data_IF_670374739665
#
_entry.id   IF_670374739665
#
_cell.length_a   1.000
_cell.length_b   1.000
_cell.length_c   1.000
_cell.angle_alpha   90.00
_cell.angle_beta   90.00
_cell.angle_gamma   90.00
#
_symmetry.space_group_name_H-M   'P 1'
#
loop_
_entity.id
_entity.type
_entity.pdbx_description
1 polymer ?
#
# COMPACT_ATOMS: atom_id res chain seq x y z
N UNK A 1 -48.07 -27.87 66.86
CA UNK A 1 -49.36 -29.13 66.42
C UNK A 1 -48.60 -29.92 65.11
N UNK A 2 -48.42 -31.44 65.54
CA UNK A 2 -48.71 -32.38 64.94
C UNK A 2 -48.19 -32.52 63.27
N UNK A 3 -48.28 -33.66 62.86
CA UNK A 3 -47.90 -34.81 62.88
C UNK A 3 -46.97 -35.51 61.89
N UNK A 4 -46.40 -35.98 61.61
CA UNK A 4 -45.87 -37.19 61.76
C UNK A 4 -46.67 -37.64 60.63
N UNK A 5 -46.29 -38.94 59.25
CA UNK A 5 -46.03 -39.93 59.24
C UNK A 5 -45.33 -40.56 57.83
N UNK A 6 -44.60 -41.06 57.95
CA UNK A 6 -44.05 -42.54 57.44
C UNK A 6 -44.96 -43.25 56.33
N UNK A 7 -43.30 -43.16 55.65
CA UNK A 7 -43.06 -45.02 54.49
C UNK A 7 -44.33 -45.54 53.84
N UNK A 8 -43.76 -45.97 52.29
CA UNK A 8 -42.84 -47.51 52.80
C UNK A 8 -42.91 -47.63 50.50
N UNK A 9 -41.36 -48.29 50.76
CA UNK A 9 -41.09 -48.77 50.05
C UNK A 9 -42.21 -49.76 48.49
N UNK A 10 -41.70 -49.27 47.45
CA UNK A 10 -41.21 -50.65 46.72
C UNK A 10 -40.12 -50.35 45.38
N UNK A 11 -38.89 -51.23 45.66
CA UNK A 11 -38.30 -51.81 44.29
C UNK A 11 -38.43 -52.17 43.22
N UNK A 12 -38.61 -51.63 42.53
CA UNK A 12 -38.49 -51.95 40.66
C UNK A 12 -37.99 -51.94 39.68
N UNK A 13 -37.02 -53.17 39.92
CA UNK A 13 -35.81 -52.93 38.51
C UNK A 13 -36.09 -52.62 37.70
N UNK A 14 -36.08 -51.64 36.87
CA UNK A 14 -36.67 -51.51 35.29
C UNK A 14 -35.00 -51.40 34.41
N UNK A 15 -34.08 -51.61 34.35
CA UNK A 15 -32.95 -51.85 33.28
C UNK A 15 -33.05 -50.80 32.03
N UNK A 16 -33.28 -49.61 31.76
CA UNK A 16 -33.17 -48.90 31.01
C UNK A 16 -32.19 -48.81 30.16
N UNK A 17 -32.16 -49.06 29.20
CA UNK A 17 -30.94 -48.93 28.34
C UNK A 17 -30.33 -47.65 27.87
N UNK A 18 -29.89 -46.63 28.32
CA UNK A 18 -29.22 -45.32 28.45
C UNK A 18 -28.36 -45.16 26.64
N UNK A 19 -28.89 -45.02 25.55
CA UNK A 19 -27.83 -45.13 24.36
C UNK A 19 -27.76 -43.75 24.45
N UNK A 20 -26.58 -43.54 24.26
CA UNK A 20 -25.57 -42.11 24.72
C UNK A 20 -25.20 -41.82 23.17
N UNK A 21 -26.59 -41.38 22.89
CA UNK A 21 -26.50 -40.16 21.39
C UNK A 21 -25.16 -39.73 21.85
N UNK A 22 -23.48 -39.83 21.46
CA UNK A 22 -22.24 -38.82 21.12
C UNK A 22 -23.08 -38.42 19.52
N UNK A 23 -23.26 -37.19 19.80
CA UNK A 23 -23.25 -36.29 18.88
C UNK A 23 -21.61 -36.06 18.23
N UNK A 24 -21.07 -36.46 17.60
CA UNK A 24 -19.81 -36.15 17.25
C UNK A 24 -20.20 -34.68 15.82
N UNK A 25 -20.25 -33.59 17.20
CA UNK A 25 -19.47 -32.04 16.56
C UNK A 25 -18.29 -32.50 16.11
N UNK A 26 -18.11 -33.49 14.93
CA UNK A 26 -16.99 -32.94 14.12
C UNK A 26 -16.70 -31.38 13.62
N UNK A 27 -16.06 -30.82 13.90
CA UNK A 27 -16.07 -29.20 13.27
C UNK A 27 -15.54 -29.66 11.67
N UNK A 28 -16.64 -28.65 11.15
CA UNK A 28 -15.84 -28.35 9.97
C UNK A 28 -14.74 -27.51 9.66
N UNK A 29 -13.65 -28.20 9.95
CA UNK A 29 -12.07 -27.67 9.27
C UNK A 29 -12.87 -27.59 7.69
N UNK A 30 -12.80 -25.65 7.25
CA UNK A 30 -13.00 -25.39 6.25
C UNK A 30 -11.17 -25.49 5.57
N UNK A 31 -10.52 -27.23 4.80
CA UNK A 31 -9.73 -27.27 4.61
C UNK A 31 -9.59 -26.12 3.24
N UNK A 32 -9.06 -24.88 3.62
CA UNK A 32 -8.32 -24.36 2.60
C UNK A 32 -8.08 -25.16 1.56
N UNK A 33 -8.17 -25.43 0.65
CA UNK A 33 -7.62 -26.33 -0.61
C UNK A 33 -6.10 -25.36 -0.88
N UNK A 34 -5.40 -25.78 -0.12
CA UNK A 34 -4.15 -25.14 -0.99
C UNK A 34 -4.11 -25.42 -2.68
N UNK A 35 -4.22 -24.77 -3.52
CA UNK A 35 -4.35 -25.47 -4.97
C UNK A 35 -2.31 -26.01 -4.89
N UNK A 36 -2.67 -26.83 -5.52
CA UNK A 36 -1.52 -27.68 -6.00
C UNK A 36 -0.50 -27.08 -6.63
N UNK A 37 0.99 -27.18 -6.43
CA UNK A 37 1.51 -26.41 -7.04
C UNK A 37 1.60 -26.82 -8.30
N UNK A 38 2.13 -25.80 -9.55
CA UNK A 38 2.30 -25.37 -10.84
C UNK A 38 3.06 -27.25 -11.45
N UNK A 39 2.43 -27.90 -12.36
CA UNK A 39 3.62 -28.71 -12.54
C UNK A 39 4.80 -28.86 -13.15
N UNK A 40 6.13 -29.37 -12.75
CA UNK A 40 7.51 -29.35 -13.00
C UNK A 40 7.32 -29.40 -14.03
N UNK A 41 6.35 -29.67 -16.08
CA UNK A 41 6.75 -29.13 -17.04
C UNK A 41 6.02 -28.11 -16.91
N UNK A 42 4.78 -27.52 -16.59
CA UNK A 42 4.09 -25.64 -16.92
C UNK A 42 5.52 -25.00 -16.28
N UNK A 43 6.25 -25.46 -14.83
CA UNK A 43 7.35 -24.50 -14.84
C UNK A 43 8.26 -24.27 -15.76
N UNK A 44 8.59 -25.47 -15.91
CA UNK A 44 9.96 -25.22 -17.36
C UNK A 44 9.29 -24.45 -18.45
N UNK A 45 8.25 -24.57 -18.74
CA UNK A 45 7.39 -23.80 -20.09
C UNK A 45 7.48 -21.87 -19.64
N UNK A 46 7.02 -22.06 -18.51
CA UNK A 46 7.12 -20.63 -18.39
C UNK A 46 8.01 -20.06 -18.14
N UNK A 47 9.18 -20.57 -17.34
CA UNK A 47 10.73 -20.14 -17.42
C UNK A 47 11.20 -20.06 -18.94
N UNK A 48 11.33 -20.97 -19.22
CA UNK A 48 11.69 -20.72 -21.27
C UNK A 48 10.81 -19.90 -22.05
N UNK A 49 10.20 -19.89 -21.61
CA UNK A 49 8.90 -18.71 -22.27
C UNK A 49 9.40 -17.28 -22.23
N UNK A 50 9.63 -17.19 -20.66
CA UNK A 50 10.04 -15.89 -19.95
C UNK A 50 10.84 -15.53 -20.16
N UNK A 51 12.37 -16.28 -20.39
CA UNK A 51 13.44 -16.54 -20.43
C UNK A 51 13.88 -15.77 -22.06
N UNK A 52 12.98 -16.21 -22.77
CA UNK A 52 12.91 -15.69 -24.79
C UNK A 52 12.24 -14.97 -24.64
N UNK A 53 10.81 -14.58 -24.17
CA UNK A 53 10.29 -13.56 -24.63
C UNK A 53 11.43 -12.01 -24.18
N UNK A 54 11.49 -11.91 -22.97
CA UNK A 54 12.59 -10.57 -22.27
C UNK A 54 13.94 -10.85 -22.89
N UNK A 55 14.50 -11.72 -23.13
CA UNK A 55 16.06 -12.14 -23.59
C UNK A 55 16.41 -11.87 -22.36
N UNK A 56 15.93 -12.77 -21.12
CA UNK A 56 16.85 -12.95 -20.06
C UNK A 56 17.87 -13.95 -20.00
N UNK A 57 18.97 -13.41 -19.31
CA UNK A 57 20.23 -13.84 -19.16
C UNK A 57 20.43 -15.15 -18.12
N UNK A 58 21.05 -16.09 -18.22
CA UNK A 58 21.59 -17.55 -17.35
C UNK A 58 21.55 -16.92 -15.57
N UNK A 59 21.87 -15.73 -15.53
CA UNK A 59 22.36 -14.92 -13.85
C UNK A 59 20.79 -14.53 -13.83
N UNK A 60 19.88 -14.74 -14.34
CA UNK A 60 18.54 -14.70 -13.98
C UNK A 60 17.91 -15.32 -13.32
N UNK A 61 17.74 -15.93 -12.23
CA UNK A 61 16.71 -16.64 -11.03
C UNK A 61 15.35 -16.36 -11.37
N UNK A 62 14.85 -17.42 -11.97
CA UNK A 62 12.96 -17.37 -12.34
C UNK A 62 12.48 -18.27 -11.38
N UNK A 63 11.90 -18.26 -10.75
CA UNK A 63 11.12 -19.16 -9.80
C UNK A 63 9.71 -19.16 -9.55
N UNK A 64 8.90 -19.69 -10.37
CA UNK A 64 7.13 -19.62 -10.27
C UNK A 64 6.72 -20.43 -8.97
N UNK A 65 5.83 -19.08 -8.32
CA UNK A 65 5.43 -19.76 -6.91
C UNK A 65 4.19 -20.40 -7.04
N UNK A 66 3.86 -20.68 -5.77
CA UNK A 66 2.04 -21.11 -5.64
C UNK A 66 0.90 -20.74 -6.27
N UNK A 67 0.14 -21.47 -7.50
CA UNK A 67 -0.77 -20.58 -7.70
C UNK A 67 -1.80 -20.47 -6.81
N UNK A 68 -2.71 -19.18 -6.87
CA UNK A 68 -3.91 -18.81 -6.41
C UNK A 68 -5.06 -18.77 -7.39
N UNK A 69 -6.23 -19.92 -7.19
CA UNK A 69 -7.52 -19.86 -8.01
C UNK A 69 -7.97 -18.40 -7.77
N UNK A 70 -8.60 -17.85 -8.78
CA UNK A 70 -9.39 -16.80 -8.63
C UNK A 70 -10.70 -17.16 -9.10
N UNK A 71 -11.85 -17.45 -7.68
CA UNK A 71 -12.79 -18.11 -7.79
C UNK A 71 -13.42 -18.93 -9.13
N UNK A 72 -14.42 -18.91 -9.67
CA UNK A 72 -14.60 -19.59 -10.49
C UNK A 72 -13.94 -19.43 -11.85
N UNK A 73 -12.80 -18.27 -12.52
CA UNK A 73 -12.66 -17.78 -13.36
C UNK A 73 -12.21 -18.44 -14.28
N UNK A 74 -11.66 -19.78 -14.13
CA UNK A 74 -10.83 -20.76 -14.52
C UNK A 74 -9.20 -20.22 -14.73
N UNK A 75 -9.05 -19.00 -14.44
CA UNK A 75 -7.76 -18.30 -13.96
C UNK A 75 -6.97 -18.89 -12.41
N UNK A 76 -5.38 -18.74 -12.22
CA UNK A 76 -4.88 -19.08 -10.75
C UNK A 76 -4.01 -17.71 -11.14
N UNK A 77 -3.59 -17.22 -10.08
CA UNK A 77 -2.83 -15.77 -10.07
C UNK A 77 -1.53 -16.54 -9.69
N UNK A 78 -0.30 -16.65 -10.37
CA UNK A 78 0.63 -17.09 -10.00
C UNK A 78 2.10 -15.71 -9.98
N UNK A 79 2.68 -15.67 -8.82
CA UNK A 79 3.90 -15.40 -8.56
C UNK A 79 4.78 -15.98 -9.07
N UNK A 80 5.68 -14.80 -9.60
CA UNK A 80 7.20 -14.82 -10.63
C UNK A 80 7.95 -14.34 -10.25
N UNK A 81 8.78 -15.05 -9.15
CA UNK A 81 9.80 -14.45 -8.87
C UNK A 81 11.09 -14.08 -9.59
N UNK A 82 11.41 -12.94 -9.72
CA UNK A 82 12.44 -12.77 -10.62
C UNK A 82 13.86 -12.09 -10.02
N UNK A 83 14.99 -12.77 -9.46
CA UNK A 83 16.13 -12.34 -9.44
C UNK A 83 17.44 -12.31 -9.88
N UNK A 84 17.65 -10.90 -10.13
CA UNK A 84 18.84 -10.61 -10.74
C UNK A 84 20.24 -9.73 -9.61
N UNK A 85 21.44 -9.79 -9.91
CA UNK A 85 22.60 -9.32 -9.51
C UNK A 85 22.13 -8.11 -8.91
N UNK A 86 21.34 -7.39 -9.43
CA UNK A 86 20.65 -5.50 -9.24
C UNK A 86 19.73 -5.73 -8.14
N UNK A 87 19.27 -6.63 -7.57
CA UNK A 87 18.01 -6.95 -7.25
C UNK A 87 16.97 -8.81 -7.34
N UNK A 88 15.95 -8.26 -6.34
CA UNK A 88 14.47 -9.05 -6.97
C UNK A 88 13.03 -8.48 -7.57
N UNK A 89 12.58 -8.72 -7.95
CA UNK A 89 11.11 -8.30 -8.35
C UNK A 89 10.34 -9.58 -7.84
N UNK A 90 9.06 -9.62 -7.59
CA UNK A 90 7.56 -10.45 -8.17
C UNK A 90 6.82 -9.64 -8.72
N UNK A 91 6.62 -10.79 -9.96
CA UNK A 91 5.47 -10.02 -11.02
C UNK A 91 4.64 -11.01 -10.70
N UNK A 92 3.04 -10.94 -11.03
CA UNK A 92 1.94 -11.27 -10.96
C UNK A 92 1.29 -11.83 -12.61
N UNK A 93 1.32 -13.15 -12.53
CA UNK A 93 0.64 -13.63 -13.98
C UNK A 93 -0.22 -13.81 -13.54
N UNK A 94 -0.90 -14.31 -14.69
CA UNK A 94 -2.23 -15.12 -14.90
C UNK A 94 -2.00 -16.44 -15.46
N UNK A 95 -2.42 -18.00 -14.99
CA UNK A 95 -2.44 -19.27 -15.67
C UNK A 95 -3.45 -19.45 -15.68
N UNK A 96 -4.07 -19.89 -17.19
CA UNK A 96 -4.90 -20.79 -17.04
C UNK A 96 -5.09 -22.27 -17.06
N UNK A 97 -6.38 -22.79 -16.25
CA UNK A 97 -6.25 -24.11 -15.57
C UNK A 97 -5.70 -25.21 -16.09
N UNK A 98 -5.81 -25.01 -17.32
CA UNK A 98 -5.24 -25.90 -18.52
C UNK A 98 -3.75 -26.02 -18.48
N UNK A 99 -3.41 -24.88 -17.83
CA UNK A 99 -1.83 -24.80 -17.99
C UNK A 99 -1.13 -23.45 -19.20
N UNK A 100 -2.29 -23.60 -20.31
CA UNK A 100 -1.56 -23.10 -21.33
C UNK A 100 -0.88 -22.23 -22.13
N UNK A 101 -2.22 -20.79 -21.22
CA UNK A 101 -1.92 -19.71 -21.26
C UNK A 101 -1.69 -18.93 -20.27
N UNK A 102 -0.36 -18.14 -20.63
CA UNK A 102 -0.04 -17.25 -19.87
C UNK A 102 -0.19 -15.74 -19.61
N UNK A 103 -0.71 -15.02 -19.36
CA UNK A 103 -1.48 -13.68 -19.45
C UNK A 103 -0.64 -12.65 -18.14
N UNK A 104 -0.55 -11.76 -19.05
CA UNK A 104 0.54 -10.58 -18.29
C UNK A 104 -0.72 -9.62 -18.05
N UNK A 105 -0.80 -8.85 -16.93
CA UNK A 105 -2.20 -7.57 -17.41
C UNK A 105 -2.57 -7.77 -15.39
N UNK A 106 -3.78 -6.61 -15.17
CA UNK A 106 -4.47 -6.73 -14.38
C UNK A 106 -6.08 -7.68 -14.55
N UNK A 107 -6.58 -8.38 -13.75
CA UNK A 107 -7.26 -8.57 -13.80
C UNK A 107 -8.39 -7.97 -12.41
N UNK A 108 -9.33 -7.22 -12.59
CA UNK A 108 -10.44 -6.75 -12.57
C UNK A 108 -11.95 -7.25 -11.87
N UNK A 109 -12.35 -7.36 -11.03
CA UNK A 109 -13.56 -8.02 -10.39
C UNK A 109 -14.78 -6.88 -11.22
N UNK A 110 -15.73 -6.82 -11.72
CA UNK A 110 -16.71 -5.92 -11.82
C UNK A 110 -17.69 -6.04 -10.92
N UNK A 111 -17.69 -7.04 -10.06
CA UNK A 111 -18.99 -7.19 -8.90
C UNK A 111 -18.25 -6.56 -7.77
N UNK A 112 -17.12 -5.79 -7.80
CA UNK A 112 -16.24 -4.78 -6.16
C UNK A 112 -16.20 -3.69 -6.65
N UNK A 113 -16.14 -2.60 -5.66
CA UNK A 113 -15.93 -1.47 -5.74
C UNK A 113 -14.25 -1.63 -6.11
N UNK A 114 -13.62 -0.85 -7.55
CA UNK A 114 -12.99 -1.01 -7.50
C UNK A 114 -11.75 -0.15 -6.90
N UNK A 115 -11.84 0.75 -6.11
CA UNK A 115 -11.19 1.45 -5.02
C UNK A 115 -11.07 0.98 -3.88
N UNK A 116 -12.17 0.34 -3.51
CA UNK A 116 -12.04 0.15 -2.16
C UNK A 116 -11.08 -0.95 -1.75
N UNK A 117 -10.34 -1.71 -2.52
CA UNK A 117 -9.07 -2.28 -2.14
C UNK A 117 -7.70 -1.26 -1.92
N UNK A 118 -7.60 -0.33 -2.56
CA UNK A 118 -6.60 0.89 -2.28
C UNK A 118 -7.23 1.42 -1.27
N UNK A 119 -8.20 2.44 -0.93
CA UNK A 119 -8.88 2.70 0.27
C UNK A 119 -8.62 1.73 1.66
N UNK A 120 -8.40 0.51 1.21
CA UNK A 120 -8.15 -0.22 2.76
C UNK A 120 -6.94 -0.26 3.07
N UNK A 121 -6.45 -0.33 2.40
CA UNK A 121 -4.66 -0.38 2.08
C UNK A 121 -4.23 1.05 2.79
N UNK A 122 -4.44 2.31 3.08
CA UNK A 122 -3.80 3.64 3.16
C UNK A 122 -4.29 3.67 4.68
N UNK A 123 -2.69 3.87 4.89
CA UNK A 123 -2.26 4.12 6.19
C UNK A 123 -1.68 5.81 6.48
N UNK A 124 -2.57 6.57 6.27
CA UNK A 124 -2.69 7.77 6.49
C UNK A 124 -2.70 8.41 8.04
N UNK A 125 -2.54 7.46 9.05
CA UNK A 125 -1.89 7.72 10.08
C UNK A 125 -0.77 8.76 10.21
N UNK A 126 -0.38 9.71 10.75
CA UNK A 126 0.74 10.76 11.00
C UNK A 126 1.37 11.19 9.38
N UNK A 127 0.42 11.16 8.60
CA UNK A 127 0.64 12.19 7.68
C UNK A 127 0.67 13.08 7.01
N UNK A 128 1.33 14.13 6.84
CA UNK A 128 1.07 15.60 6.65
C UNK A 128 0.00 15.21 5.83
N UNK A 129 -0.92 16.46 5.81
CA UNK A 129 -2.30 16.50 4.90
C UNK A 129 -2.35 18.59 5.28
N UNK A 130 -2.04 18.69 3.85
CA UNK A 130 -2.42 19.90 3.26
C UNK A 130 -4.02 19.98 2.86
N UNK A 131 -4.55 21.55 3.14
CA UNK A 131 -6.18 21.83 3.44
C UNK A 131 -6.77 21.31 4.30
N UNK A 132 -7.89 21.63 4.01
CA UNK A 132 -9.18 21.12 4.97
C UNK A 132 -8.90 19.84 5.71
N UNK A 133 -8.89 18.94 6.57
CA UNK A 133 -9.18 18.16 7.10
C UNK A 133 -9.99 17.39 7.11
N UNK A 134 -11.48 17.71 6.54
CA UNK A 134 -12.45 18.11 6.40
C UNK A 134 -13.18 17.52 5.46
N UNK A 135 -12.29 17.96 4.20
CA UNK A 135 -12.39 17.89 2.78
C UNK A 135 -12.75 16.76 2.26
N UNK A 136 -13.62 16.48 1.40
CA UNK A 136 -14.62 15.30 0.85
C UNK A 136 -13.55 14.78 -0.44
N UNK A 137 -12.19 15.51 -1.09
CA UNK A 137 -11.69 14.57 -2.01
C UNK A 137 -10.46 14.42 -1.12
N UNK A 138 -9.92 13.11 -1.11
CA UNK A 138 -8.47 13.03 -0.71
C UNK A 138 -7.55 12.93 -1.99
N UNK A 139 -6.50 13.34 -2.30
CA UNK A 139 -5.50 13.39 -2.83
C UNK A 139 -4.50 12.56 -1.74
N UNK A 140 -4.04 11.32 -2.12
CA UNK A 140 -2.95 10.59 -1.46
C UNK A 140 -1.32 10.47 -2.38
N UNK A 141 -0.66 11.33 -2.21
CA UNK A 141 0.79 11.50 -2.86
C UNK A 141 2.10 10.52 -2.24
N UNK A 142 2.70 9.37 -2.91
CA UNK A 142 3.42 9.03 -2.82
C UNK A 142 4.49 9.66 -3.55
N UNK A 143 5.61 9.83 -3.10
CA UNK A 143 6.72 11.17 -3.52
C UNK A 143 7.90 11.11 -2.89
N UNK A 144 8.84 11.67 -3.86
CA UNK A 144 10.37 11.63 -3.19
C UNK A 144 10.85 13.18 -3.81
N UNK A 145 11.40 13.79 -2.80
CA UNK A 145 11.67 15.24 -2.62
C UNK A 145 13.20 15.11 -3.75
N UNK A 146 13.86 14.04 -4.37
CA UNK A 146 14.84 14.25 -5.33
C UNK A 146 14.37 13.91 -6.55
N UNK A 147 12.85 13.59 -6.44
CA UNK A 147 12.56 13.27 -7.91
C UNK A 147 12.23 14.56 -8.87
N UNK A 148 12.31 14.67 -10.24
CA UNK A 148 12.13 16.25 -10.89
C UNK A 148 10.52 15.68 -11.23
N UNK A 149 9.89 14.92 -11.36
CA UNK A 149 8.72 14.35 -11.60
C UNK A 149 7.73 14.72 -10.26
N UNK A 150 8.59 14.54 -8.84
CA UNK A 150 7.54 14.80 -7.80
C UNK A 150 7.23 16.44 -7.79
N UNK A 151 8.91 17.25 -8.52
CA UNK A 151 8.58 18.50 -8.01
C UNK A 151 7.88 19.14 -9.37
N UNK A 152 7.20 18.73 -10.18
CA UNK A 152 6.72 18.89 -11.02
C UNK A 152 5.02 18.76 -10.89
N UNK A 153 4.78 17.33 -9.74
CA UNK A 153 3.21 17.25 -9.25
C UNK A 153 3.42 18.32 -8.20
N UNK A 154 4.17 18.84 -7.68
CA UNK A 154 4.54 19.86 -6.18
C UNK A 154 3.62 21.06 -7.10
N UNK A 155 4.57 21.88 -7.99
CA UNK A 155 4.24 23.22 -8.94
C UNK A 155 2.56 22.82 -9.32
N UNK A 156 2.26 21.59 -10.11
CA UNK A 156 0.99 21.39 -10.25
C UNK A 156 -0.28 21.58 -9.30
N UNK A 157 0.38 20.79 -8.17
CA UNK A 157 -0.76 20.74 -6.89
C UNK A 157 -0.79 22.76 -6.47
N UNK A 158 0.28 23.39 -6.45
CA UNK A 158 0.35 24.60 -6.13
C UNK A 158 -0.74 26.03 -7.30
N UNK A 159 -1.30 25.11 -8.54
CA UNK A 159 -1.32 25.68 -9.09
C UNK A 159 -3.24 25.47 -9.30
N UNK A 160 -3.29 23.71 -8.61
CA UNK A 160 -5.14 23.88 -8.53
C UNK A 160 -5.56 23.53 -7.24
N UNK A 161 -4.71 23.68 -5.97
CA UNK A 161 -5.23 23.39 -4.69
C UNK A 161 -6.10 24.56 -4.42
N UNK A 162 -5.45 26.02 -4.69
CA UNK A 162 -6.59 27.13 -4.31
C UNK A 162 -7.99 26.96 -4.79
N UNK A 163 -8.38 26.86 -6.18
CA UNK A 163 -9.32 26.44 -6.98
C UNK A 163 -10.26 25.24 -6.31
N UNK A 164 -9.88 24.67 -5.69
CA UNK A 164 -10.04 23.00 -4.99
C UNK A 164 -10.46 23.27 -3.48
N UNK A 165 -11.47 23.90 -3.11
CA UNK A 165 -11.48 23.86 -1.34
C UNK A 165 -12.13 22.41 -0.76
N UNK A 166 -12.48 22.03 -1.69
CA UNK A 166 -12.93 20.19 -0.99
C UNK A 166 -11.72 19.62 -0.93
N UNK A 167 -10.74 19.87 -1.99
CA UNK A 167 -9.24 18.94 -1.93
C UNK A 167 -8.60 18.80 -0.83
N UNK A 168 -7.86 17.96 0.19
CA UNK A 168 -6.92 17.44 0.34
C UNK A 168 -5.64 17.21 0.04
N UNK A 169 -4.64 17.08 0.27
CA UNK A 169 -3.59 16.28 -0.01
C UNK A 169 -3.09 15.60 1.37
N UNK A 170 -2.73 14.74 1.27
CA UNK A 170 -1.80 13.64 1.84
C UNK A 170 -0.53 13.05 1.40
N UNK A 171 0.73 13.85 2.04
CA UNK A 171 2.09 13.33 1.65
C UNK A 171 2.36 11.92 2.20
N UNK A 172 3.13 10.92 1.54
CA UNK A 172 3.45 10.02 1.74
C UNK A 172 5.05 9.60 1.10
N UNK A 173 6.32 9.45 1.92
CA UNK A 173 7.31 9.04 1.63
C UNK A 173 7.60 7.98 1.13
N UNK A 174 8.36 8.32 -0.40
CA UNK A 174 8.90 7.23 -1.43
C UNK A 174 10.03 7.11 -1.76
N UNK A 175 11.16 7.51 -0.57
CA UNK A 175 12.36 7.37 -1.87
C UNK A 175 13.16 6.50 -2.42
N UNK A 176 13.17 7.12 -3.59
CA UNK A 176 14.02 5.92 -4.52
C UNK A 176 15.25 5.72 -4.36
N UNK A 177 15.91 5.23 -3.34
CA UNK A 177 17.20 5.46 -2.77
C UNK A 177 18.10 5.12 -3.99
N UNK A 178 18.28 3.98 -4.68
CA UNK A 178 18.87 3.12 -5.87
C UNK A 178 18.99 4.40 -6.87
N UNK A 179 18.15 5.47 -6.84
CA UNK A 179 18.26 6.47 -8.55
C UNK A 179 18.47 7.65 -7.72
N UNK A 180 18.46 8.32 -5.68
CA UNK A 180 18.06 9.39 -5.84
C UNK A 180 18.42 9.15 -4.59
N UNK A 181 20.16 9.88 -4.76
CA UNK A 181 21.38 9.35 -3.58
C UNK A 181 20.83 10.14 -1.95
N UNK A 182 20.39 11.41 -2.31
CA UNK A 182 19.71 12.25 -1.24
C UNK A 182 17.98 11.85 -0.87
N UNK A 183 18.04 11.65 -1.65
CA UNK A 183 15.89 11.04 -1.34
C UNK A 183 15.90 10.63 0.52
N UNK A 184 16.44 9.97 0.75
CA UNK A 184 16.03 9.35 2.28
C UNK A 184 16.46 10.84 3.05
N UNK A 185 17.68 10.99 3.08
CA UNK A 185 18.02 12.26 4.09
C UNK A 185 16.62 13.32 3.65
N UNK A 186 16.26 13.91 2.32
CA UNK A 186 14.93 14.81 2.76
C UNK A 186 13.99 14.11 2.94
N UNK A 187 13.24 12.80 3.20
CA UNK A 187 12.31 12.28 3.72
C UNK A 187 12.10 12.34 5.19
N UNK A 188 13.40 11.51 5.85
CA UNK A 188 13.60 12.32 7.11
C UNK A 188 13.83 13.56 7.61
N UNK A 189 13.85 14.55 7.01
CA UNK A 189 14.34 15.90 6.78
C UNK A 189 11.91 16.31 7.10
N UNK A 190 11.66 15.78 6.62
CA UNK A 190 10.08 15.89 6.28
C UNK A 190 9.20 15.35 7.45
N UNK A 191 9.54 14.01 7.98
CA UNK A 191 9.13 13.11 8.96
C UNK A 191 9.45 14.17 10.53
N UNK A 192 10.67 14.85 10.54
CA UNK A 192 11.30 15.65 11.86
C UNK A 192 10.62 17.26 11.59
N UNK A 193 10.42 17.67 10.37
CA UNK A 193 9.69 18.73 10.66
C UNK A 193 8.19 18.82 10.82
N UNK A 194 7.71 17.14 10.33
CA UNK A 194 6.27 16.94 11.00
C UNK A 194 6.37 16.68 12.14
N UNK A 195 6.79 16.00 12.91
CA UNK A 195 7.17 15.94 14.26
C UNK A 195 7.18 17.11 15.24
N UNK A 196 7.81 17.69 14.77
CA UNK A 196 7.92 19.24 15.16
C UNK A 196 6.96 20.25 15.57
N UNK A 197 6.46 20.18 14.26
CA UNK A 197 5.43 21.51 13.70
C UNK A 197 5.04 20.59 12.88
N UNK A 198 3.35 20.50 12.78
CA UNK A 198 3.11 20.10 11.10
C UNK A 198 3.11 20.94 9.90
N UNK A 199 2.68 22.51 10.42
CA UNK A 199 2.88 23.51 9.03
C UNK A 199 4.17 23.52 8.49
N UNK A 200 5.10 23.41 9.72
CA UNK A 200 6.48 23.36 9.74
C UNK A 200 6.98 22.70 8.06
N UNK A 201 6.61 21.36 8.31
CA UNK A 201 6.45 20.51 7.04
C UNK A 201 5.88 20.68 5.79
N UNK A 202 5.13 21.58 5.45
CA UNK A 202 4.85 21.99 4.41
C UNK A 202 5.78 23.29 3.77
N UNK A 203 6.15 23.92 5.15
CA UNK A 203 7.42 25.06 4.44
C UNK A 203 8.95 24.12 3.93
N UNK A 204 9.51 23.39 5.06
CA UNK A 204 10.17 22.58 3.92
C UNK A 204 9.85 21.63 2.81
N UNK A 205 8.40 21.01 2.67
CA UNK A 205 8.51 20.80 1.54
C UNK A 205 8.30 21.50 0.30
N UNK A 206 8.15 22.88 0.43
CA UNK A 206 7.97 23.64 -0.58
C UNK A 206 9.59 24.22 -0.84
N UNK A 207 10.51 24.25 0.08
CA UNK A 207 11.86 25.27 0.38
C UNK A 207 12.49 23.47 -0.21
N UNK A 208 12.40 22.65 -0.22
CA UNK A 208 13.34 21.54 -0.38
C UNK A 208 12.97 21.05 -2.15
N UNK A 209 11.79 21.30 -3.10
CA UNK A 209 11.01 21.13 -4.03
C UNK A 209 11.21 22.39 -4.96
N UNK A 210 11.31 23.77 -4.72
CA UNK A 210 11.54 24.95 -4.86
C UNK A 210 13.07 25.38 -5.65
N UNK A 211 13.67 24.57 -4.13
CA UNK A 211 15.54 24.16 -4.51
C UNK A 211 16.02 23.14 -5.24
N UNK A 212 15.54 21.97 -4.96
CA UNK A 212 15.87 20.84 -5.80
C UNK A 212 16.87 20.43 -6.42
N UNK A 213 17.45 21.82 -7.39
CA UNK A 213 18.60 21.80 -8.31
C UNK A 213 20.04 22.21 -7.55
N UNK A 214 19.93 22.59 -6.36
CA UNK A 214 20.97 23.10 -5.09
C UNK A 214 21.37 22.06 -4.47
N UNK A 215 20.80 21.13 -3.91
CA UNK A 215 20.66 19.92 -3.40
C UNK A 215 21.43 18.82 -4.14
N UNK A 216 22.25 18.07 -3.08
CA UNK A 216 23.33 17.26 -3.62
C UNK A 216 23.57 16.30 -2.54
N UNK A 217 24.07 14.96 -2.87
CA UNK A 217 24.33 13.55 -2.13
C UNK A 217 25.10 13.92 -0.70
N UNK A 218 26.08 15.45 -1.23
CA UNK A 218 27.03 15.80 -0.09
C UNK A 218 26.79 17.12 0.33
N UNK A 219 25.82 17.72 0.25
CA UNK A 219 25.01 18.76 0.66
C UNK A 219 23.99 18.62 1.69
N UNK A 220 23.07 17.83 1.02
CA UNK A 220 21.59 17.26 1.52
C UNK A 220 20.98 17.53 2.81
N UNK A 221 22.30 16.92 4.06
CA UNK A 221 22.41 17.05 5.54
C UNK A 221 22.30 18.67 5.58
N UNK A 222 23.09 19.35 5.70
CA UNK A 222 23.46 21.26 6.00
C UNK A 222 22.19 21.49 4.87
N UNK A 223 22.17 21.62 4.08
CA UNK A 223 20.35 22.12 3.56
C UNK A 223 19.35 22.04 4.40
N UNK A 224 18.96 20.72 4.78
CA UNK A 224 17.60 20.12 5.52
C UNK A 224 18.22 20.95 6.91
N UNK A 225 18.84 21.11 7.25
CA UNK A 225 19.22 22.06 8.52
C UNK A 225 19.24 23.49 8.08
N UNK A 226 19.28 24.01 7.13
CA UNK A 226 19.12 25.52 7.08
C UNK A 226 17.37 25.45 6.60
N UNK A 227 17.14 24.43 5.99
CA UNK A 227 15.19 24.80 5.75
C UNK A 227 14.69 24.40 6.67
N UNK A 228 15.09 24.02 7.90
CA UNK A 228 14.74 24.03 9.15
C UNK A 228 14.59 25.12 9.60
N UNK A 229 15.77 25.93 9.80
CA UNK A 229 16.16 27.29 10.33
C UNK A 229 14.82 28.33 9.81
N UNK A 230 15.19 28.43 8.44
CA UNK A 230 13.98 29.20 7.76
C UNK A 230 12.83 28.87 7.99
N UNK A 231 12.34 27.40 8.13
CA UNK A 231 11.11 27.48 8.40
C UNK A 231 10.66 27.54 9.99
N UNK A 232 11.63 27.96 10.80
CA UNK A 232 11.12 28.40 12.21
C UNK A 232 11.34 27.36 13.18
N UNK A 233 11.84 26.48 12.60
CA UNK A 233 11.77 24.75 13.59
C UNK A 233 12.83 25.08 14.69
N UNK A 234 13.25 24.45 15.58
CA UNK A 234 14.54 24.25 16.34
C UNK A 234 15.20 23.36 15.46
N UNK A 235 16.32 24.04 14.98
CA UNK A 235 17.65 23.17 14.26
C UNK A 235 18.27 21.97 15.53
N UNK A 236 18.46 22.16 16.79
CA UNK A 236 19.02 21.19 17.52
C UNK A 236 18.56 20.45 17.56
N UNK A 237 17.05 20.34 18.19
CA UNK A 237 15.94 19.20 18.01
C UNK A 237 15.56 18.72 17.00
N UNK A 238 15.84 19.14 15.43
CA UNK A 238 15.53 18.93 14.54
C UNK A 238 16.56 17.90 14.52
N UNK A 239 17.49 18.56 14.20
CA UNK A 239 19.28 17.84 13.78
C UNK A 239 19.48 16.02 14.91
N UNK A 240 18.66 16.53 15.78
CA UNK A 240 18.82 14.86 16.80
C UNK A 240 17.50 14.17 16.04
N UNK A 241 16.25 14.84 15.98
CA UNK A 241 15.60 14.02 14.64
C UNK A 241 15.98 13.32 14.32
N UNK A 242 16.82 13.89 13.47
CA UNK A 242 16.74 13.62 11.83
C UNK A 242 18.14 12.37 11.91
N UNK A 243 18.54 12.46 13.24
CA UNK A 243 19.80 11.19 13.51
C UNK A 243 18.94 9.99 14.41
N UNK A 244 17.51 9.98 14.16
CA UNK A 244 17.05 9.21 15.03
C UNK A 244 16.39 8.02 14.21
N UNK A 245 16.45 6.54 14.60
CA UNK A 245 16.20 5.78 14.50
C UNK A 245 14.53 5.60 14.25
N UNK A 246 13.89 6.65 14.68
CA UNK A 246 11.91 6.75 14.78
C UNK A 246 11.95 7.56 13.55
N UNK A 247 12.83 8.45 13.16
CA UNK A 247 12.13 9.06 11.96
C UNK A 247 12.32 8.67 10.53
N UNK A 248 13.58 7.38 10.49
CA UNK A 248 14.27 6.74 9.59
C UNK A 248 12.95 5.50 9.52
N UNK A 249 12.68 4.85 10.91
CA UNK A 249 11.42 3.92 10.55
C UNK A 249 10.08 4.45 10.36
N UNK A 250 9.67 5.73 10.31
CA UNK A 250 8.72 6.37 9.74
C UNK A 250 8.89 6.41 8.01
N UNK A 251 9.71 6.85 7.75
CA UNK A 251 9.83 6.79 6.08
C UNK A 251 9.83 4.99 5.63
N UNK A 252 10.50 3.97 6.52
CA UNK A 252 10.41 2.89 5.90
C UNK A 252 8.89 2.41 6.16
N UNK A 253 8.06 2.75 7.26
CA UNK A 253 6.45 2.28 7.07
C UNK A 253 6.03 2.94 6.03
N UNK A 254 6.49 4.20 5.52
CA UNK A 254 5.51 4.84 4.39
C UNK A 254 6.31 3.65 3.09
N UNK A 255 7.23 3.89 2.89
CA UNK A 255 7.74 2.89 1.68
C UNK A 255 6.75 1.59 1.79
N UNK A 256 7.07 0.85 3.01
CA UNK A 256 6.38 -0.47 3.03
C UNK A 256 4.68 -0.45 2.60
N UNK A 257 4.22 0.47 2.86
CA UNK A 257 2.27 1.13 2.79
C UNK A 257 2.64 1.14 1.11
N UNK A 258 3.62 1.77 0.51
CA UNK A 258 3.38 2.17 -0.92
C UNK A 258 3.40 0.96 -2.02
N UNK A 259 4.54 0.00 -1.09
CA UNK A 259 4.66 -1.26 -1.93
C UNK A 259 3.67 -2.17 -1.70
N UNK A 260 3.12 -1.71 -0.93
CA UNK A 260 1.66 -2.68 -0.33
C UNK A 260 0.20 -2.34 -1.58
N UNK A 261 0.55 -0.85 -1.94
CA UNK A 261 -0.56 -0.32 -2.81
C UNK A 261 0.22 -0.92 -4.39
N UNK A 262 1.36 -1.46 -4.45
CA UNK A 262 2.09 -1.71 -5.57
C UNK A 262 2.79 -0.26 -5.89
N UNK A 263 3.01 0.79 -5.47
CA UNK A 263 3.87 1.76 -5.98
C UNK A 263 5.16 1.24 -6.18
N UNK A 264 5.32 1.86 -7.69
CA UNK A 264 6.84 1.49 -7.83
C UNK A 264 7.90 2.21 -8.51
N UNK A 265 6.80 3.93 -8.57
CA UNK A 265 7.58 4.86 -8.84
C UNK A 265 7.13 6.56 -8.47
N UNK A 266 7.63 7.17 -8.40
CA UNK A 266 7.40 8.66 -7.91
C UNK A 266 7.39 9.79 -9.17
N UNK A 267 6.01 10.74 -8.82
CA UNK A 267 4.91 10.56 -7.98
C UNK A 267 4.09 9.40 -8.31
N UNK A 268 3.30 9.00 -7.27
CA UNK A 268 2.17 7.68 -7.51
C UNK A 268 1.18 8.45 -6.71
N UNK A 269 0.21 9.33 -7.54
CA UNK A 269 -0.80 9.74 -7.09
C UNK A 269 -2.55 9.05 -6.58
N UNK A 270 -2.78 8.85 -5.95
CA UNK A 270 -4.43 8.46 -6.05
C UNK A 270 -5.45 9.47 -5.28
N UNK A 271 -6.24 9.83 -6.15
CA UNK A 271 -7.04 10.57 -5.72
C UNK A 271 -8.76 9.94 -5.60
N UNK A 272 -9.11 9.98 -4.20
CA UNK A 272 -10.16 8.83 -3.25
C UNK A 272 -10.23 7.31 -4.35
N UNK A 273 -8.55 6.73 -3.86
CA UNK A 273 -8.10 5.07 -4.40
C UNK A 273 -8.11 5.16 -5.65
N UNK A 274 -8.53 6.54 -6.52
CA UNK A 274 -8.44 6.31 -8.21
C UNK A 274 -6.98 6.15 -8.46
N UNK A 275 -5.75 5.71 -8.75
CA UNK A 275 -4.82 5.65 -9.18
C UNK A 275 -4.44 6.60 -10.51
N UNK A 276 -2.57 7.46 -10.20
CA UNK A 276 -2.48 7.99 -11.37
C UNK A 276 -1.07 7.88 -11.04
N UNK A 277 -0.62 7.82 -12.31
CA UNK A 277 0.88 8.12 -12.60
C UNK A 277 1.82 9.10 -13.16
N UNK A 278 2.63 9.29 -12.74
CA UNK A 278 3.19 10.91 -13.02
C UNK A 278 2.45 12.01 -12.36
N UNK A 279 2.32 13.30 -12.72
CA UNK A 279 2.36 14.74 -12.26
C UNK A 279 2.21 15.41 -13.61
N UNK A 280 0.97 14.81 -14.33
CA UNK A 280 0.20 15.63 -15.47
C UNK A 280 -1.23 16.31 -14.76
N UNK A 281 -0.71 17.74 -14.94
CA UNK A 281 -2.46 18.68 -13.90
C UNK A 281 -3.40 18.05 -14.63
N UNK A 282 -3.87 18.29 -15.91
CA UNK A 282 -5.18 18.06 -16.66
C UNK A 282 -5.43 16.79 -15.85
N UNK A 283 -4.66 15.43 -16.58
CA UNK A 283 -5.55 14.45 -15.52
C UNK A 283 -5.36 14.64 -13.94
N UNK A 284 -5.04 15.34 -13.55
CA UNK A 284 -5.30 15.40 -11.93
C UNK A 284 -6.57 16.05 -12.11
N UNK A 285 -6.85 17.32 -12.40
CA UNK A 285 -7.58 18.05 -12.77
C UNK A 285 -9.26 17.20 -12.88
N UNK A 286 -8.73 16.38 -14.05
CA UNK A 286 -10.38 15.37 -14.20
C UNK A 286 -10.55 15.16 -13.58
N UNK A 287 -9.65 14.10 -12.56
CA UNK A 287 -10.36 13.09 -11.72
C UNK A 287 -10.85 13.91 -10.35
N UNK A 288 -10.12 15.34 -10.26
CA UNK A 288 -10.58 15.56 -8.99
C UNK A 288 -12.07 16.14 -9.63
N UNK A 289 -12.36 17.04 -10.96
CA UNK A 289 -13.58 17.20 -11.33
C UNK A 289 -14.72 15.90 -11.44
N UNK A 290 -14.37 14.83 -12.05
CA UNK A 290 -15.07 13.84 -11.78
C UNK A 290 -15.64 13.48 -10.68
N UNK A 291 -14.59 13.53 -9.15
CA UNK A 291 -15.63 13.17 -8.09
C UNK A 291 -16.22 13.68 -7.66
N UNK A 292 -16.08 15.57 -7.93
CA UNK A 292 -16.87 16.39 -7.69
C UNK A 292 -18.43 16.33 -8.31
N UNK A 293 -18.32 15.65 -9.48
CA UNK A 293 -19.44 15.24 -10.23
C UNK A 293 -20.43 14.13 -9.89
N UNK A 294 -19.45 13.28 -9.04
CA UNK A 294 -20.02 12.08 -8.55
C UNK A 294 -20.89 12.21 -7.39
N UNK A 295 -20.41 13.32 -6.47
CA UNK A 295 -20.42 13.46 -5.02
C UNK A 295 -21.58 14.50 -5.08
N UNK A 296 -22.10 15.39 -6.47
CA UNK A 296 -23.22 16.08 -6.84
C UNK A 296 -24.55 15.18 -7.03
N UNK A 297 -24.38 14.46 -7.92
CA UNK A 297 -25.03 13.62 -8.34
C UNK A 297 -25.86 12.30 -7.28
N UNK A 298 -25.08 12.17 -5.99
CA UNK A 298 -25.11 11.23 -5.09
C UNK A 298 -25.80 12.08 -3.69
N UNK A 299 -26.06 13.24 -3.93
CA UNK A 299 -26.97 14.18 -3.10
C UNK A 299 -28.72 14.86 -3.39
N UNK A 300 -28.57 14.36 -4.97
CA UNK A 300 -30.07 14.38 -5.88
C UNK A 300 -30.66 13.22 -5.26
#
# INVERSE_FOLDING_TARGET
MKQITIQLRTRVKTTLNLLLLLALTAPLACAQQSAAPVSAETQKSIEAFLRNYFALGPDIKITVGTPKEIGNSGLSEVPIDVKSPEGSDTVKMYLTKDGRYLLRGELNDLTADPLAANIAKFNLTNAPVLGDPKATITIVEYSDFECPVCRSLHDALRGLLPKYPQVKVVFKDFPLEALHPWARTAAIAGRCAYQQDPKAFWKIYDLIYDNQEVISASNAWDKMLEYAGRSGLNVDTFKSCMSSPQASGEVDASLTNGKELDVRSTPTVFVNGRRINGADPHVLQQYIDYELAQQKAAKK
#
